data_IF_122157521544
#
_entry.id   IF_122157521544
#
_cell.length_a   1.000
_cell.length_b   1.000
_cell.length_c   1.000
_cell.angle_alpha   90.00
_cell.angle_beta   90.00
_cell.angle_gamma   90.00
#
_symmetry.space_group_name_H-M   'P 1'
#
loop_
_entity.id
_entity.type
_entity.pdbx_description
1 polymer ?
#
# COMPACT_ATOMS: atom_id res chain seq x y z
N UNK A 1 4.83 -6.55 16.52
CA UNK A 1 4.76 -5.52 16.88
C UNK A 1 6.43 -5.63 15.83
N UNK A 2 7.46 -5.59 16.79
CA UNK A 2 8.73 -5.08 15.81
C UNK A 2 8.71 -5.73 14.16
N UNK A 3 8.77 -6.25 14.06
CA UNK A 3 8.50 -6.67 12.33
C UNK A 3 7.88 -5.29 11.85
N UNK A 4 6.59 -5.31 12.17
CA UNK A 4 5.57 -4.18 11.49
C UNK A 4 6.27 -2.70 11.64
N UNK A 5 7.05 -2.80 12.43
CA UNK A 5 7.76 -1.08 13.02
C UNK A 5 8.94 -1.48 11.45
N UNK A 6 9.84 -2.74 11.87
CA UNK A 6 10.57 -2.41 11.05
C UNK A 6 10.06 -2.59 8.84
N UNK A 7 9.36 -3.28 9.07
CA UNK A 7 8.20 -2.69 7.55
C UNK A 7 7.96 -1.55 7.18
N UNK A 8 7.59 -0.99 7.87
CA UNK A 8 6.94 0.76 8.27
C UNK A 8 8.37 1.12 7.83
N UNK A 9 9.37 1.32 8.69
CA UNK A 9 10.81 1.82 7.94
C UNK A 9 11.60 1.55 6.88
N UNK A 10 11.13 0.51 6.14
CA UNK A 10 11.71 -0.13 4.86
C UNK A 10 11.58 0.79 4.24
N UNK A 11 10.49 2.16 3.81
CA UNK A 11 10.13 3.05 2.80
C UNK A 11 9.78 2.63 1.66
N UNK A 12 9.40 1.33 1.72
CA UNK A 12 8.97 -0.14 0.35
C UNK A 12 7.12 0.09 0.41
N UNK A 13 6.76 0.96 0.79
CA UNK A 13 5.17 1.78 1.22
C UNK A 13 5.23 2.83 -0.34
N UNK A 14 4.35 2.36 -0.99
CA UNK A 14 3.72 3.13 -2.26
C UNK A 14 2.85 4.10 -2.36
N UNK A 15 2.06 5.19 -1.98
CA UNK A 15 0.80 5.56 -2.63
C UNK A 15 0.88 5.45 -3.93
N UNK A 16 -0.05 4.42 -4.64
CA UNK A 16 -0.51 5.10 -6.10
C UNK A 16 -1.71 5.60 -6.39
N UNK A 17 -1.94 6.86 -7.11
CA UNK A 17 -3.06 7.73 -7.28
C UNK A 17 -3.06 7.43 -8.59
N UNK A 18 -4.39 7.47 -9.15
CA UNK A 18 -4.92 8.20 -10.34
C UNK A 18 -6.09 9.07 -10.49
N UNK A 19 -5.97 10.22 -10.47
CA UNK A 19 -7.64 10.98 -10.25
C UNK A 19 -8.03 10.87 -8.65
N UNK A 20 -8.95 10.12 -8.25
CA UNK A 20 -9.76 9.79 -7.24
C UNK A 20 -9.38 8.38 -6.88
N UNK A 21 -8.79 7.42 -7.54
CA UNK A 21 -8.86 6.38 -7.52
C UNK A 21 -7.13 6.06 -6.05
N UNK A 22 -6.90 5.39 -5.48
CA UNK A 22 -6.37 5.16 -4.61
C UNK A 22 -5.93 3.90 -4.09
N UNK A 23 -4.37 3.59 -4.13
CA UNK A 23 -4.14 2.08 -3.87
C UNK A 23 -2.93 2.28 -2.95
N UNK A 24 -2.45 1.67 -2.04
CA UNK A 24 -1.53 1.04 -1.70
C UNK A 24 -0.73 0.29 -1.57
N UNK A 25 0.66 0.40 -2.37
CA UNK A 25 1.23 -1.13 -2.50
C UNK A 25 2.63 -1.19 -1.73
N UNK A 26 2.54 -2.18 -1.06
CA UNK A 26 3.61 -2.82 -0.22
C UNK A 26 4.95 -3.52 -1.20
N UNK A 27 6.20 -2.96 -1.46
CA UNK A 27 6.85 -3.38 -2.38
C UNK A 27 7.59 -4.65 -1.41
N UNK A 28 7.22 -5.40 -1.78
CA UNK A 28 7.99 -6.55 -1.03
C UNK A 28 9.53 -7.30 -1.79
N UNK A 29 10.19 -8.05 -0.75
CA UNK A 29 11.44 -8.38 -1.10
C UNK A 29 10.79 -10.05 -2.55
N UNK A 30 9.99 -10.26 -1.50
CA UNK A 30 9.62 -11.73 -2.94
C UNK A 30 8.17 -11.13 -3.74
N UNK A 31 6.74 -10.73 -3.00
CA UNK A 31 5.89 -10.46 -3.55
C UNK A 31 5.76 -9.03 -3.10
N UNK A 32 4.70 -8.57 -4.36
CA UNK A 32 3.88 -7.04 -3.51
C UNK A 32 2.77 -7.06 -3.14
N UNK A 33 2.08 -6.31 -2.45
CA UNK A 33 0.65 -6.66 -1.76
C UNK A 33 0.07 -4.95 -1.97
N UNK A 34 -1.26 -5.60 -2.14
CA UNK A 34 -1.69 -4.29 -2.61
C UNK A 34 -3.01 -4.04 -1.04
N UNK A 35 -2.64 -3.10 -0.43
CA UNK A 35 -3.29 -2.14 0.37
C UNK A 35 -4.44 -1.33 0.24
N UNK A 36 -5.53 -1.26 0.81
CA UNK A 36 -6.36 -0.36 1.10
C UNK A 36 -6.73 0.53 2.22
N UNK A 37 -6.84 1.99 2.13
CA UNK A 37 -6.82 2.78 3.32
C UNK A 37 -8.48 3.23 3.09
N UNK A 38 -9.23 3.61 4.22
CA UNK A 38 -10.66 3.74 4.22
C UNK A 38 -10.54 5.02 5.14
N UNK A 39 -11.60 6.11 5.04
CA UNK A 39 -11.62 7.10 6.07
C UNK A 39 -12.36 7.00 7.09
N UNK A 40 -12.27 6.79 8.55
CA UNK A 40 -13.32 6.31 9.29
C UNK A 40 -14.41 7.59 9.31
N UNK A 41 -16.20 7.42 9.23
CA UNK A 41 -16.78 8.71 8.80
C UNK A 41 -16.81 8.54 10.34
N UNK A 42 -16.35 8.83 12.01
CA UNK A 42 -16.25 9.07 13.14
C UNK A 42 -15.32 9.37 13.76
N UNK A 43 -15.04 10.67 13.60
CA UNK A 43 -14.82 11.80 14.98
C UNK A 43 -14.13 13.16 14.01
N UNK A 44 -14.90 14.51 13.97
CA UNK A 44 -14.95 15.96 14.28
C UNK A 44 -12.90 16.38 14.50
N UNK A 45 -12.46 16.22 13.55
CA UNK A 45 -11.12 16.77 13.68
C UNK A 45 -10.24 16.83 12.53
N UNK A 46 -9.85 15.03 11.93
CA UNK A 46 -8.99 14.63 11.37
C UNK A 46 -9.54 13.19 10.44
N UNK A 47 -10.25 13.03 9.77
CA UNK A 47 -10.37 11.69 9.19
C UNK A 47 -8.85 11.51 8.97
N UNK A 48 -8.80 10.32 9.72
CA UNK A 48 -7.73 9.55 10.07
C UNK A 48 -7.95 7.67 8.95
N UNK A 49 -7.29 8.11 8.18
CA UNK A 49 -7.47 6.88 7.41
C UNK A 49 -7.08 6.06 7.82
N UNK A 50 -6.83 4.41 7.80
CA UNK A 50 -6.76 3.40 8.52
C UNK A 50 -7.27 2.15 7.16
N UNK A 51 -5.80 1.35 7.14
CA UNK A 51 -5.76 0.56 6.55
C UNK A 51 -7.19 -0.37 6.64
N UNK A 52 -8.01 -0.79 5.72
CA UNK A 52 -8.51 -1.84 5.70
C UNK A 52 -8.75 -3.13 5.35
N UNK A 53 -8.01 -2.92 4.34
CA UNK A 53 -7.59 -4.31 3.75
C UNK A 53 -6.15 -4.86 3.05
N UNK A 54 -5.75 -5.88 3.03
CA UNK A 54 -4.36 -6.33 2.98
C UNK A 54 -4.52 -7.45 1.71
N UNK A 55 -3.77 -7.72 0.88
CA UNK A 55 -3.50 -8.81 -0.08
C UNK A 55 -3.06 -10.05 -0.12
N UNK A 56 -1.97 -9.72 1.31
CA UNK A 56 -1.48 -10.90 1.71
C UNK A 56 -2.53 -11.72 1.89
N UNK A 57 -1.48 -13.27 2.26
CA UNK A 57 -3.03 -14.36 2.40
C UNK A 57 -2.77 -14.42 3.69
N UNK A 58 -2.05 -13.75 4.73
CA UNK A 58 -2.50 -13.79 6.15
C UNK A 58 -3.27 -13.12 6.76
N UNK A 59 -3.95 -12.49 5.81
CA UNK A 59 -5.00 -11.03 5.67
C UNK A 59 -6.11 -11.73 4.90
N UNK A 60 -6.16 -12.46 3.90
CA UNK A 60 -7.14 -13.30 3.90
C UNK A 60 -7.70 -14.01 4.45
N UNK A 61 -6.51 -15.15 4.84
CA UNK A 61 -7.19 -16.15 5.84
C UNK A 61 -7.76 -15.95 6.79
N UNK A 62 -7.70 -14.69 7.74
CA UNK A 62 -8.33 -14.05 9.13
C UNK A 62 -9.41 -13.52 8.22
N UNK A 63 -9.69 -13.13 7.10
CA UNK A 63 -10.93 -12.36 6.63
C UNK A 63 -12.16 -13.23 6.16
N UNK A 64 -11.19 -14.87 5.40
CA UNK A 64 -12.35 -15.46 4.96
C UNK A 64 -12.68 -16.23 6.20
N UNK A 65 -12.34 -16.35 7.57
CA UNK A 65 -12.37 -17.06 8.95
C UNK A 65 -12.97 -16.44 9.99
N UNK A 66 -13.85 -15.02 9.19
CA UNK A 66 -14.57 -14.27 10.08
C UNK A 66 -13.99 -13.87 11.36
N UNK A 67 -12.43 -13.95 11.07
CA UNK A 67 -12.02 -13.65 12.51
C UNK A 67 -12.30 -12.12 13.08
N UNK A 68 -12.38 -11.89 14.51
CA UNK A 68 -12.81 -10.55 15.21
C UNK A 68 -11.88 -9.46 14.38
N UNK A 69 -10.42 -9.65 14.35
CA UNK A 69 -9.35 -8.84 13.55
C UNK A 69 -8.97 -9.39 12.69
N UNK A 70 -8.99 -8.26 11.67
CA UNK A 70 -8.54 -8.47 10.51
C UNK A 70 -7.46 -7.55 10.36
N UNK A 71 -6.28 -8.09 10.76
CA UNK A 71 -4.62 -7.56 10.21
C UNK A 71 -3.84 -8.24 10.56
N UNK A 72 -3.06 -7.47 9.32
CA UNK A 72 -1.29 -8.53 8.89
C UNK A 72 -0.29 -7.62 9.78
N UNK A 73 0.98 -8.05 9.40
CA UNK A 73 1.91 -6.77 9.46
C UNK A 73 2.22 -5.71 8.44
N UNK A 74 1.08 -6.13 7.32
CA UNK A 74 1.24 -4.85 6.17
C UNK A 74 0.61 -3.73 6.80
N UNK A 75 -0.70 -4.28 7.32
CA UNK A 75 -2.00 -2.89 7.49
C UNK A 75 -1.08 -2.82 9.14
N UNK A 76 -0.53 -3.19 9.99
CA UNK A 76 -0.10 -2.79 10.92
C UNK A 76 1.03 -1.49 10.62
N UNK A 77 2.05 -2.13 9.65
CA UNK A 77 3.30 -0.89 9.17
C UNK A 77 2.34 0.00 8.60
N UNK A 78 1.24 -0.23 7.68
CA UNK A 78 0.60 1.13 7.02
C UNK A 78 0.04 1.75 7.87
N UNK A 79 -0.36 1.82 9.08
CA UNK A 79 -1.05 2.46 10.19
C UNK A 79 0.16 3.04 10.45
N UNK A 80 1.62 3.32 10.71
CA UNK A 80 2.65 3.53 11.38
C UNK A 80 2.82 4.51 10.13
N UNK A 81 2.74 4.77 8.96
CA UNK A 81 3.24 5.19 7.38
C UNK A 81 1.88 6.43 7.56
N UNK A 82 0.62 5.78 8.13
CA UNK A 82 -0.76 7.01 7.65
C UNK A 82 -0.68 8.28 8.78
N UNK A 83 0.24 7.70 10.20
CA UNK A 83 -0.03 8.35 11.14
C UNK A 83 1.44 9.44 10.96
N UNK A 84 2.32 9.38 9.47
CA UNK A 84 3.33 10.08 9.84
C UNK A 84 4.70 9.70 10.50
N UNK A 85 4.76 8.27 11.06
CA UNK A 85 5.53 7.80 11.63
C UNK A 85 7.03 7.24 10.89
N UNK A 86 6.73 7.16 9.25
CA UNK A 86 7.66 6.70 8.76
C UNK A 86 7.02 7.22 7.00
N UNK A 87 8.25 6.95 6.51
CA UNK A 87 8.22 8.13 5.25
C UNK A 87 7.48 6.67 3.92
N UNK A 88 6.96 7.68 2.75
CA UNK A 88 6.57 6.27 2.01
C UNK A 88 6.96 7.11 0.64
N UNK A 89 6.81 6.49 -0.68
CA UNK A 89 6.58 6.98 -1.94
C UNK A 89 5.07 7.32 -2.56
N UNK A 90 5.20 8.99 -2.71
CA UNK A 90 3.95 8.98 -3.97
C UNK A 90 3.76 8.92 -5.43
N UNK A 91 2.99 8.29 -5.94
CA UNK A 91 3.03 8.37 -7.57
C UNK A 91 1.75 8.78 -8.00
N UNK A 92 1.86 9.56 -9.35
CA UNK A 92 0.13 10.06 -9.65
C UNK A 92 0.49 9.66 -11.00
N UNK A 93 -0.62 8.68 -11.72
CA UNK A 93 -0.83 7.90 -12.62
C UNK A 93 -1.81 8.88 -13.37
N UNK A 94 -1.36 8.99 -14.60
CA UNK A 94 -2.03 9.85 -15.70
C UNK A 94 -3.28 9.19 -16.40
N UNK A 95 -2.92 8.07 -16.51
CA UNK A 95 -3.74 7.38 -17.23
C UNK A 95 -4.16 6.05 -15.97
N UNK A 96 -5.75 6.25 -15.86
CA UNK A 96 -6.28 5.03 -14.81
C UNK A 96 -5.88 3.95 -14.83
N UNK A 97 -5.70 3.34 -16.57
CA UNK A 97 -5.70 1.91 -17.40
C UNK A 97 -4.77 1.60 -16.70
N UNK A 98 -3.51 2.10 -16.74
CA UNK A 98 -2.11 2.25 -15.71
C UNK A 98 -2.17 1.52 -14.32
N UNK A 99 -2.84 2.09 -13.66
CA UNK A 99 -3.25 1.72 -11.85
C UNK A 99 -4.11 0.61 -11.96
N UNK A 100 -5.01 0.38 -12.99
CA UNK A 100 -5.75 -1.30 -13.13
C UNK A 100 -4.75 -2.31 -13.35
N UNK A 101 -3.61 -1.86 -14.48
CA UNK A 101 -2.46 -2.94 -14.79
C UNK A 101 -1.55 -3.42 -13.34
N UNK A 102 -1.24 -2.19 -12.52
CA UNK A 102 -0.41 -2.57 -11.45
C UNK A 102 -1.40 -2.98 -10.63
N UNK A 103 -2.54 -3.04 -10.07
CA UNK A 103 -3.62 -4.08 -9.58
C UNK A 103 -3.70 -5.83 -10.00
N UNK A 104 -3.73 -5.72 -11.30
CA UNK A 104 -3.58 -7.14 -12.21
C UNK A 104 -2.47 -7.56 -11.60
N UNK A 105 -1.29 -6.93 -12.18
CA UNK A 105 0.28 -7.37 -12.12
C UNK A 105 0.55 -7.84 -10.45
N UNK A 106 0.05 -7.21 -9.35
CA UNK A 106 -0.10 -8.18 -7.91
C UNK A 106 -0.84 -8.75 -7.50
N UNK A 107 -2.21 -9.17 -8.07
CA UNK A 107 -2.84 -10.42 -7.99
C UNK A 107 -2.59 -11.08 -8.55
N UNK A 108 -2.43 -11.17 -9.53
CA UNK A 108 -2.38 -12.22 -10.81
C UNK A 108 -0.60 -12.78 -10.72
N UNK A 109 0.26 -12.22 -10.47
CA UNK A 109 1.82 -12.51 -10.40
C UNK A 109 2.04 -12.39 -9.28
N UNK A 110 1.02 -11.70 -8.02
CA UNK A 110 2.50 -11.37 -6.88
C UNK A 110 3.63 -10.05 -6.78
N UNK A 111 3.35 -9.49 -7.92
CA UNK A 111 4.42 -8.67 -8.14
C UNK A 111 4.37 -7.63 -9.72
N UNK A 112 4.59 -6.46 -9.15
CA UNK A 112 3.89 -5.17 -10.19
C UNK A 112 5.32 -4.58 -10.91
N UNK A 113 5.70 -4.93 -12.16
CA UNK A 113 6.48 -4.31 -13.03
C UNK A 113 6.42 -3.60 -13.41
N UNK A 114 5.24 -3.08 -13.69
CA UNK A 114 4.34 -1.63 -14.12
C UNK A 114 4.92 -0.32 -13.14
N UNK A 115 4.35 -0.81 -11.78
CA UNK A 115 5.05 0.21 -10.39
C UNK A 115 6.38 0.49 -10.70
N UNK A 116 7.52 -0.87 -10.46
CA UNK A 116 8.68 -0.54 -10.75
C UNK A 116 9.29 0.60 -11.86
N UNK A 117 9.12 -0.20 -12.88
CA UNK A 117 9.37 1.32 -14.29
C UNK A 117 8.79 2.31 -13.88
N UNK A 118 7.57 2.43 -13.28
CA UNK A 118 7.24 4.23 -12.73
C UNK A 118 8.14 4.81 -11.92
N UNK A 119 8.19 3.74 -10.62
CA UNK A 119 9.36 4.29 -9.89
C UNK A 119 11.05 4.15 -10.02
N UNK A 120 11.38 3.63 -11.34
CA UNK A 120 12.69 3.92 -11.88
C UNK A 120 12.72 5.03 -13.22
N UNK A 121 11.54 5.06 -13.32
CA UNK A 121 11.57 6.82 -14.33
C UNK A 121 12.04 7.86 -13.04
N UNK A 122 11.11 7.64 -12.08
CA UNK A 122 11.33 9.35 -11.20
C UNK A 122 12.87 9.45 -10.43
N UNK A 123 13.29 7.98 -10.24
CA UNK A 123 14.76 8.25 -10.09
C UNK A 123 15.62 9.10 -10.92
N UNK A 124 15.89 8.61 -12.06
CA UNK A 124 16.12 9.09 -13.40
C UNK A 124 15.96 10.62 -13.77
N UNK A 125 14.78 11.33 -13.40
CA UNK A 125 14.78 12.46 -13.25
C UNK A 125 15.02 13.48 -11.85
N UNK A 126 16.00 13.01 -11.31
CA UNK A 126 16.13 13.78 -10.65
C UNK A 126 17.47 14.45 -10.80
N UNK A 127 17.98 15.61 -10.70
CA UNK A 127 19.24 16.01 -10.67
C UNK A 127 20.37 15.73 -9.73
N UNK A 128 21.15 15.09 -10.19
CA UNK A 128 22.40 15.15 -9.50
C UNK A 128 22.84 16.08 -8.97
#
# INVERSE_FOLDING_TARGET
MAEARELALSSRFVKVRSGKLEVWVYLGPREDHLLVAAGHPKEMGKAAEEPVYCSCEAFQLRFISEERSLACKHVHALRLVLRGLATHTEVELKDPGQLAEIINEVIDIGRSVTLRKVLSGLVNDSPS
#
